data_IF_614285116678
#
_entry.id   IF_614285116678
#
_cell.length_a   1.000
_cell.length_b   1.000
_cell.length_c   1.000
_cell.angle_alpha   90.00
_cell.angle_beta   90.00
_cell.angle_gamma   90.00
#
_symmetry.space_group_name_H-M   'P 1'
#
loop_
_entity.id
_entity.type
_entity.pdbx_description
1 polymer ?
#
# COMPACT_ATOMS: atom_id res chain seq x y z
N UNK A 1 -3.21 -9.15 -30.59
CA UNK A 1 -2.02 -8.56 -31.62
C UNK A 1 -2.65 -7.61 -32.57
N UNK A 2 -1.77 -6.68 -32.76
CA UNK A 2 -2.53 -5.53 -33.87
C UNK A 2 -2.34 -6.54 -35.06
N UNK A 3 -2.87 -6.09 -36.33
CA UNK A 3 -3.21 -6.21 -37.62
C UNK A 3 -1.80 -6.25 -38.16
N UNK A 4 -0.53 -7.23 -38.37
CA UNK A 4 0.35 -6.91 -39.00
C UNK A 4 0.88 -6.23 -39.87
N UNK A 5 -0.30 -6.09 -40.64
CA UNK A 5 -0.41 -5.44 -42.22
C UNK A 5 -0.66 -3.87 -41.95
N UNK A 6 -1.66 -3.66 -41.24
CA UNK A 6 -2.06 -1.96 -40.92
C UNK A 6 -0.95 -1.30 -39.76
N UNK A 7 0.03 -1.58 -39.10
CA UNK A 7 0.68 -1.36 -38.48
C UNK A 7 2.17 -1.13 -39.07
N UNK A 8 2.05 -2.12 -40.15
CA UNK A 8 3.31 -2.35 -41.10
C UNK A 8 3.37 -0.96 -42.09
N UNK A 9 1.73 -0.29 -42.75
CA UNK A 9 1.85 0.83 -43.42
C UNK A 9 1.77 2.04 -42.63
N UNK A 10 1.04 1.79 -41.21
CA UNK A 10 1.19 3.22 -40.42
C UNK A 10 2.36 3.70 -40.03
N UNK A 11 3.61 2.72 -39.82
CA UNK A 11 5.00 3.28 -39.66
C UNK A 11 5.42 3.43 -41.29
N UNK A 12 5.13 2.63 -42.34
CA UNK A 12 5.63 3.68 -43.76
C UNK A 12 5.06 4.60 -44.12
N UNK A 13 3.84 5.20 -43.54
CA UNK A 13 3.17 6.64 -43.53
C UNK A 13 3.89 7.77 -42.50
N UNK A 14 3.93 7.40 -41.66
CA UNK A 14 4.83 7.94 -40.63
C UNK A 14 6.20 8.11 -40.63
N UNK A 15 7.15 7.19 -41.56
CA UNK A 15 8.00 7.60 -42.03
C UNK A 15 8.25 8.73 -42.96
N UNK A 16 7.44 8.19 -43.91
CA UNK A 16 6.54 9.39 -45.57
C UNK A 16 6.93 10.76 -44.95
N UNK A 17 5.86 10.88 -44.20
CA UNK A 17 5.43 11.80 -43.37
C UNK A 17 6.77 12.81 -42.81
N UNK A 18 7.70 11.75 -42.10
CA UNK A 18 8.65 12.60 -41.18
C UNK A 18 10.03 12.79 -42.26
N UNK A 19 9.87 12.40 -43.29
CA UNK A 19 10.75 12.65 -44.51
C UNK A 19 10.77 14.17 -45.02
N UNK A 20 9.22 14.14 -45.56
CA UNK A 20 9.15 15.25 -45.90
C UNK A 20 9.15 16.78 -45.03
N UNK A 21 8.28 16.89 -43.92
CA UNK A 21 8.76 17.84 -42.71
C UNK A 21 9.86 17.76 -42.71
N UNK A 22 11.28 16.86 -43.15
CA UNK A 22 12.46 17.49 -42.71
C UNK A 22 12.99 17.69 -44.17
N UNK A 23 12.25 17.85 -45.24
CA UNK A 23 13.12 18.82 -46.31
C UNK A 23 12.86 20.57 -45.55
N UNK A 24 14.10 21.00 -46.77
CA UNK A 24 14.00 22.74 -46.41
C UNK A 24 12.55 23.27 -47.31
N UNK A 25 12.00 22.70 -48.60
CA UNK A 25 11.30 23.15 -49.20
C UNK A 25 9.79 21.76 -49.14
N UNK A 26 9.67 21.26 -48.71
CA UNK A 26 8.11 20.65 -48.43
C UNK A 26 7.24 20.68 -49.30
N UNK A 27 6.53 19.58 -49.31
CA UNK A 27 5.60 19.77 -50.70
C UNK A 27 3.98 20.06 -50.09
N UNK A 28 2.95 21.15 -49.99
CA UNK A 28 2.27 21.01 -49.49
C UNK A 28 0.96 19.96 -49.68
N UNK A 29 1.00 19.95 -51.09
CA UNK A 29 0.08 18.74 -51.65
C UNK A 29 0.46 17.11 -50.92
N UNK A 30 1.88 16.76 -51.05
CA UNK A 30 2.20 15.65 -50.77
C UNK A 30 1.68 15.07 -49.44
N UNK A 31 2.21 16.58 -48.68
CA UNK A 31 2.07 16.24 -46.69
C UNK A 31 0.71 16.19 -46.73
N UNK A 32 -0.64 16.64 -47.22
CA UNK A 32 -2.54 16.32 -47.36
C UNK A 32 -2.37 14.91 -47.96
N UNK A 33 -1.75 14.23 -48.86
CA UNK A 33 -2.13 13.23 -49.35
C UNK A 33 -1.70 12.29 -48.33
N UNK A 34 -0.28 12.22 -47.49
CA UNK A 34 -0.07 11.36 -46.22
C UNK A 34 -0.58 11.57 -44.96
N UNK A 35 -1.21 12.58 -44.88
CA UNK A 35 -2.20 12.91 -43.65
C UNK A 35 -3.76 12.64 -44.01
N UNK A 36 -4.44 12.24 -45.22
CA UNK A 36 -5.34 11.65 -45.78
C UNK A 36 -4.96 10.84 -45.21
N UNK A 37 -4.12 9.40 -46.12
CA UNK A 37 -3.76 8.09 -45.72
C UNK A 37 -3.59 7.49 -44.72
N UNK A 38 -3.10 8.55 -43.38
CA UNK A 38 -2.86 8.18 -42.05
C UNK A 38 -4.70 8.18 -41.82
N UNK A 39 -5.15 9.15 -41.81
CA UNK A 39 -6.58 9.33 -41.39
C UNK A 39 -7.78 8.23 -41.47
N UNK A 40 -7.61 7.93 -42.97
CA UNK A 40 -8.12 6.32 -43.31
C UNK A 40 -7.74 5.07 -42.84
N UNK A 41 -6.28 4.92 -42.74
CA UNK A 41 -5.80 3.57 -42.34
C UNK A 41 -5.84 3.61 -40.63
N UNK A 42 -6.12 4.50 -39.70
CA UNK A 42 -6.44 4.87 -38.69
C UNK A 42 -7.48 5.53 -37.61
N UNK A 43 -8.67 5.82 -38.62
CA UNK A 43 -10.04 6.45 -38.53
C UNK A 43 -10.67 6.01 -39.86
N UNK A 44 -11.15 4.99 -39.99
CA UNK A 44 -11.70 4.19 -41.15
C UNK A 44 -13.08 4.38 -40.74
N UNK A 45 -13.92 5.03 -41.76
CA UNK A 45 -15.16 5.31 -41.39
C UNK A 45 -16.28 4.53 -41.51
N UNK A 46 -16.72 4.40 -40.57
CA UNK A 46 -17.90 3.25 -40.39
C UNK A 46 -19.07 3.19 -41.77
N UNK A 47 -18.97 2.76 -42.83
CA UNK A 47 -19.92 2.24 -43.56
C UNK A 47 -20.66 0.98 -43.32
N UNK A 48 -21.57 0.52 -42.17
CA UNK A 48 -22.42 -0.47 -42.14
C UNK A 48 -22.04 -2.04 -41.66
N UNK A 49 -22.92 -2.34 -40.89
CA UNK A 49 -22.05 -3.18 -40.04
C UNK A 49 -21.09 -3.35 -38.95
N UNK A 50 -21.26 -3.37 -37.74
CA UNK A 50 -19.97 -3.48 -36.84
C UNK A 50 -19.12 -4.71 -36.86
N UNK A 51 -18.12 -4.25 -37.59
CA UNK A 51 -16.52 -4.75 -36.92
C UNK A 51 -15.92 -3.78 -35.95
N UNK A 52 -15.88 -4.33 -34.66
CA UNK A 52 -15.50 -3.68 -34.04
C UNK A 52 -13.59 -3.39 -34.62
N UNK A 53 -12.75 -2.60 -34.14
CA UNK A 53 -11.41 -2.50 -35.00
C UNK A 53 -10.75 -3.65 -33.91
N UNK A 54 -10.62 -4.53 -34.61
CA UNK A 54 -9.41 -6.00 -33.90
C UNK A 54 -8.31 -5.30 -32.82
N UNK A 55 -8.09 -4.25 -33.16
CA UNK A 55 -6.78 -3.62 -32.80
C UNK A 55 -7.11 -2.06 -31.74
N UNK A 56 -6.15 -2.44 -30.52
CA UNK A 56 -6.20 -0.92 -29.73
C UNK A 56 -5.65 0.32 -30.16
N UNK A 57 -6.29 1.47 -30.41
CA UNK A 57 -5.59 2.58 -30.84
C UNK A 57 -4.40 3.31 -30.02
N UNK A 58 -4.76 3.08 -28.59
CA UNK A 58 -3.27 3.33 -27.80
C UNK A 58 -2.18 2.77 -28.44
N UNK A 59 -2.26 1.11 -28.28
CA UNK A 59 -1.29 -0.03 -28.72
C UNK A 59 -0.74 0.38 -30.05
N UNK A 60 -1.28 1.00 -30.79
CA UNK A 60 -1.14 1.18 -32.28
C UNK A 60 -0.59 2.75 -32.34
N UNK A 61 -0.46 3.61 -31.69
CA UNK A 61 0.08 4.88 -31.49
C UNK A 61 1.39 4.82 -31.33
N UNK A 62 1.64 3.70 -30.21
CA UNK A 62 2.90 3.92 -29.06
C UNK A 62 3.56 2.69 -29.98
N UNK A 63 3.30 1.99 -30.73
CA UNK A 63 4.26 0.84 -31.33
C UNK A 63 4.78 1.62 -32.62
N UNK A 64 4.06 2.52 -33.51
CA UNK A 64 4.18 3.48 -34.58
C UNK A 64 5.11 4.54 -34.10
N UNK A 65 5.24 4.77 -33.14
CA UNK A 65 5.48 5.95 -32.42
C UNK A 65 4.54 7.67 -33.61
N UNK A 66 3.63 7.08 -34.30
CA UNK A 66 2.81 8.26 -35.31
C UNK A 66 2.55 9.22 -34.38
N UNK A 67 1.76 9.29 -33.31
CA UNK A 67 0.93 10.49 -32.35
C UNK A 67 2.63 11.28 -32.44
N UNK A 68 3.86 11.13 -31.79
CA UNK A 68 4.90 12.02 -31.39
C UNK A 68 5.33 12.75 -32.84
N UNK A 69 5.17 11.87 -34.28
CA UNK A 69 5.66 12.21 -35.25
C UNK A 69 4.47 13.00 -35.83
N UNK A 70 3.20 13.10 -36.13
CA UNK A 70 2.32 13.70 -36.17
C UNK A 70 2.55 15.43 -35.18
N UNK A 71 3.01 15.00 -33.51
CA UNK A 71 2.90 16.45 -32.95
C UNK A 71 4.17 17.51 -33.53
N UNK A 72 5.11 16.58 -33.74
CA UNK A 72 6.51 17.01 -34.56
C UNK A 72 5.97 17.73 -35.33
N UNK A 73 5.50 17.10 -36.71
CA UNK A 73 4.83 17.99 -37.85
C UNK A 73 4.28 19.20 -38.02
N UNK A 74 2.81 19.33 -37.08
CA UNK A 74 2.30 20.23 -36.87
C UNK A 74 3.28 21.04 -36.36
N UNK A 75 4.02 21.28 -35.42
CA UNK A 75 4.56 22.64 -35.50
C UNK A 75 6.05 23.06 -36.39
N UNK A 76 5.57 21.76 -37.58
CA UNK A 76 6.88 22.21 -38.78
C UNK A 76 5.78 23.01 -39.82
N UNK A 77 4.36 22.56 -39.94
CA UNK A 77 3.82 22.94 -40.67
C UNK A 77 2.92 24.41 -40.11
N UNK A 78 2.93 24.97 -38.71
CA UNK A 78 2.69 25.84 -38.54
C UNK A 78 4.47 27.00 -38.87
N UNK A 79 5.27 26.35 -38.99
CA UNK A 79 6.37 27.12 -39.46
C UNK A 79 6.14 27.77 -40.86
N UNK A 80 6.00 26.44 -41.61
CA UNK A 80 5.85 26.60 -43.44
C UNK A 80 4.37 27.70 -43.47
N UNK A 81 3.46 27.71 -42.93
CA UNK A 81 2.09 28.66 -43.36
C UNK A 81 2.24 30.00 -42.90
N UNK A 82 3.53 30.33 -41.99
CA UNK A 82 4.11 31.70 -41.98
C UNK A 82 4.73 32.67 -43.23
N UNK A 83 5.32 31.37 -44.37
CA UNK A 83 6.22 31.99 -45.49
C UNK A 83 5.43 31.35 -46.64
N UNK A 84 4.41 30.19 -46.59
CA UNK A 84 3.68 29.66 -47.58
C UNK A 84 1.99 29.45 -47.39
N UNK A 85 1.02 30.34 -47.60
CA UNK A 85 -0.64 30.17 -47.13
C UNK A 85 -0.60 28.62 -47.93
N UNK A 86 -0.40 27.90 -49.08
CA UNK A 86 -0.79 26.50 -49.58
C UNK A 86 -0.17 25.55 -48.22
N UNK A 87 0.19 25.42 -47.06
CA UNK A 87 0.45 25.00 -45.89
C UNK A 87 -0.55 24.94 -44.57
N UNK A 88 -1.79 26.42 -44.86
CA UNK A 88 -2.82 26.59 -44.05
C UNK A 88 -3.47 25.14 -44.06
N UNK A 89 -4.23 24.72 -44.98
CA UNK A 89 -4.66 22.86 -45.27
C UNK A 89 -4.41 22.30 -44.46
N UNK A 90 -3.19 22.37 -45.13
CA UNK A 90 -2.01 20.80 -44.47
C UNK A 90 -1.78 20.77 -42.98
N UNK A 91 -1.94 22.38 -41.85
CA UNK A 91 -1.63 22.57 -40.73
C UNK A 91 -3.11 22.25 -40.07
N UNK A 92 -4.80 22.66 -40.56
CA UNK A 92 -5.88 22.40 -40.02
C UNK A 92 -6.05 20.98 -40.47
N UNK A 93 -5.85 20.19 -41.25
CA UNK A 93 -5.82 18.92 -41.10
C UNK A 93 -4.92 17.55 -40.22
N UNK A 94 -3.96 18.71 -40.29
CA UNK A 94 -3.01 17.82 -39.17
C UNK A 94 -3.23 17.81 -37.64
N UNK A 95 -4.15 19.05 -37.28
CA UNK A 95 -4.41 19.38 -35.92
C UNK A 95 -6.00 19.09 -35.98
N UNK A 96 -6.82 19.27 -37.03
CA UNK A 96 -7.91 18.09 -36.44
C UNK A 96 -8.03 16.46 -35.92
N UNK A 97 -6.75 16.05 -36.98
CA UNK A 97 -6.57 14.60 -37.24
C UNK A 97 -6.01 13.78 -35.09
N UNK A 98 -5.04 15.09 -35.09
CA UNK A 98 -4.85 14.97 -33.89
C UNK A 98 -5.44 14.97 -32.59
N UNK A 99 -6.42 16.24 -32.64
CA UNK A 99 -7.74 16.33 -31.81
C UNK A 99 -8.90 14.85 -31.57
N UNK A 100 -9.06 14.13 -32.82
CA UNK A 100 -9.67 13.30 -33.31
C UNK A 100 -8.94 11.90 -32.10
N UNK A 101 -7.49 11.94 -32.63
CA UNK A 101 -6.89 10.87 -32.24
C UNK A 101 -7.21 10.55 -30.56
N UNK A 102 -6.62 11.83 -30.03
CA UNK A 102 -6.78 12.05 -28.58
C UNK A 102 -8.30 11.81 -27.97
N UNK A 103 -9.38 12.07 -28.68
CA UNK A 103 -10.72 12.41 -28.05
C UNK A 103 -10.84 10.14 -28.35
N UNK A 104 -10.66 9.38 -29.33
CA UNK A 104 -10.74 8.40 -29.15
C UNK A 104 -9.81 7.43 -28.47
N UNK A 105 -9.00 7.67 -28.23
CA UNK A 105 -7.73 7.50 -27.03
C UNK A 105 -8.24 7.62 -25.85
N UNK A 106 -8.87 8.76 -25.62
CA UNK A 106 -9.58 9.24 -24.37
C UNK A 106 -11.17 8.12 -23.85
N UNK A 107 -11.67 7.93 -25.22
CA UNK A 107 -12.86 6.59 -25.05
C UNK A 107 -12.46 5.70 -24.75
N UNK A 108 -11.36 4.98 -25.93
CA UNK A 108 -10.48 3.76 -25.33
C UNK A 108 -10.38 3.71 -23.83
N UNK A 109 -9.57 4.68 -23.18
CA UNK A 109 -8.88 4.45 -21.97
C UNK A 109 -10.42 4.18 -20.92
N UNK A 110 -11.59 4.80 -21.20
CA UNK A 110 -12.44 4.93 -20.33
C UNK A 110 -13.48 3.90 -20.28
N UNK A 111 -13.22 3.24 -21.76
CA UNK A 111 -14.12 2.13 -21.98
C UNK A 111 -12.93 0.64 -21.43
N UNK A 112 -11.84 0.52 -21.44
CA UNK A 112 -11.06 0.37 -20.71
C UNK A 112 -10.71 0.36 -19.17
N UNK A 113 -11.15 1.22 -18.77
CA UNK A 113 -10.90 1.30 -16.87
C UNK A 113 -12.48 0.56 -16.97
N UNK A 114 -13.48 1.11 -17.39
CA UNK A 114 -14.94 0.61 -17.02
C UNK A 114 -14.84 -0.75 -17.05
N UNK A 115 -14.32 -1.83 -18.10
CA UNK A 115 -14.15 -3.37 -18.34
C UNK A 115 -13.56 -3.42 -17.29
N UNK A 116 -12.34 -2.79 -16.97
CA UNK A 116 -11.59 -2.99 -15.57
C UNK A 116 -12.37 -3.15 -14.46
N UNK A 117 -13.12 -2.12 -13.78
CA UNK A 117 -14.16 -2.08 -12.93
C UNK A 117 -15.45 -3.08 -12.43
N UNK A 118 -15.66 -3.63 -13.84
CA UNK A 118 -16.78 -4.67 -14.27
C UNK A 118 -15.76 -6.13 -13.57
N UNK A 119 -14.58 -6.03 -13.69
CA UNK A 119 -13.87 -7.25 -13.65
C UNK A 119 -13.50 -6.86 -11.73
N UNK A 120 -13.42 -5.95 -11.12
CA UNK A 120 -13.32 -5.24 -9.89
C UNK A 120 -14.56 -6.54 -9.12
N UNK A 121 -15.50 -6.74 -9.51
CA UNK A 121 -16.58 -6.83 -8.82
C UNK A 121 -16.82 -8.48 -8.69
N UNK A 122 -15.38 -9.15 -8.68
CA UNK A 122 -15.71 -10.57 -8.57
C UNK A 122 -14.68 -11.15 -7.51
N UNK A 123 -14.23 -10.24 -6.87
CA UNK A 123 -12.90 -10.96 -5.91
C UNK A 123 -14.10 -10.69 -5.09
N UNK A 124 -14.68 -12.20 -4.47
CA UNK A 124 -15.55 -12.53 -3.33
C UNK A 124 -14.43 -12.40 -2.08
N UNK A 125 -15.34 -12.84 -0.89
CA UNK A 125 -14.41 -13.36 0.16
C UNK A 125 -13.50 -14.46 -0.78
N UNK A 126 -12.00 -14.68 0.26
CA UNK A 126 -10.81 -15.39 -0.75
C UNK A 126 -12.27 -16.81 -0.09
N UNK A 127 -12.63 -18.19 -0.71
CA UNK A 127 -13.12 -19.15 -0.03
C UNK A 127 -11.76 -20.05 0.11
N UNK A 128 -11.71 -20.80 1.21
CA UNK A 128 -10.63 -21.79 1.75
C UNK A 128 -9.23 -21.45 2.15
N UNK A 129 -9.04 -20.32 2.45
CA UNK A 129 -7.78 -19.50 3.09
C UNK A 129 -6.80 -19.14 2.15
N UNK A 130 -6.96 -19.29 0.94
CA UNK A 130 -5.97 -18.47 0.26
C UNK A 130 -5.82 -17.16 -0.01
N UNK A 131 -4.35 -17.07 0.61
CA UNK A 131 -4.40 -15.40 0.20
C UNK A 131 -4.34 -15.07 -0.72
N UNK A 132 -5.41 -13.68 -1.28
CA UNK A 132 -5.66 -13.21 -1.86
C UNK A 132 -4.91 -11.42 -1.96
N UNK A 133 -3.59 -11.03 -2.26
CA UNK A 133 -2.84 -9.97 -2.27
C UNK A 133 -3.34 -9.01 -3.70
N UNK A 134 -3.72 -7.48 -2.95
CA UNK A 134 -4.27 -6.82 -3.80
C UNK A 134 -3.09 -6.35 -4.85
N UNK A 135 -3.59 -6.27 -6.33
CA UNK A 135 -2.61 -6.57 -7.15
C UNK A 135 -2.17 -4.46 -7.11
N UNK A 136 -3.32 -3.68 -6.88
CA UNK A 136 -3.10 -2.33 -7.64
C UNK A 136 -3.57 -1.37 -6.02
N UNK A 137 -3.15 -0.11 -6.05
CA UNK A 137 -3.75 0.75 -4.72
C UNK A 137 -5.48 1.28 -5.24
N UNK A 138 -5.81 0.86 -6.51
CA UNK A 138 -7.21 0.76 -6.60
C UNK A 138 -7.97 -0.10 -6.31
N UNK A 139 -7.34 -1.54 -6.34
CA UNK A 139 -8.28 -2.52 -5.89
C UNK A 139 -7.88 -2.65 -4.32
N UNK A 140 -7.07 -2.52 -3.75
CA UNK A 140 -6.80 -2.81 -2.22
C UNK A 140 -7.49 -1.45 -1.83
N UNK A 141 -7.97 0.07 -2.20
CA UNK A 141 -8.92 0.87 -1.91
C UNK A 141 -10.23 0.30 -1.67
N UNK A 142 -10.44 -0.11 -2.94
CA UNK A 142 -11.91 -0.64 -3.07
C UNK A 142 -12.45 -1.73 -2.09
N UNK A 143 -11.61 -2.65 -2.11
CA UNK A 143 -11.66 -3.83 -1.11
C UNK A 143 -11.56 -3.23 0.75
N UNK A 144 -11.19 -2.20 1.01
CA UNK A 144 -10.78 -1.42 2.19
C UNK A 144 -12.49 -1.16 2.09
N UNK A 145 -12.55 -0.48 1.29
CA UNK A 145 -14.49 0.20 1.15
C UNK A 145 -15.11 -0.71 1.13
N UNK A 146 -15.36 -1.98 0.36
CA UNK A 146 -16.18 -3.06 1.06
C UNK A 146 -16.39 -3.53 2.37
N UNK A 147 -15.02 -3.56 2.89
CA UNK A 147 -15.08 -4.14 4.25
C UNK A 147 -15.44 -3.12 5.17
N UNK A 148 -15.85 -1.96 4.84
CA UNK A 148 -16.44 -0.90 6.09
C UNK A 148 -14.99 -0.25 6.91
N UNK A 149 -14.14 -0.77 6.22
CA UNK A 149 -12.33 -0.19 7.02
C UNK A 149 -12.37 1.17 6.77
N UNK A 150 -12.07 2.25 8.28
CA UNK A 150 -11.43 3.39 8.37
C UNK A 150 -10.39 3.52 7.09
N UNK A 151 -10.15 4.35 6.42
CA UNK A 151 -9.16 4.94 5.50
C UNK A 151 -8.13 5.93 6.39
N UNK A 152 -7.43 5.66 7.16
CA UNK A 152 -6.76 7.12 7.58
C UNK A 152 -5.64 6.80 6.18
N UNK A 153 -5.39 6.51 5.53
CA UNK A 153 -4.50 7.44 4.18
C UNK A 153 -5.44 6.53 2.97
N UNK A 154 -5.62 7.70 2.30
CA UNK A 154 -6.25 7.66 0.74
C UNK A 154 -5.39 8.63 0.09
N UNK A 155 -4.84 7.78 -1.18
CA UNK A 155 -5.01 6.17 -1.39
C UNK A 155 -4.36 5.65 0.06
N UNK A 156 -4.41 4.03 -0.22
CA UNK A 156 -4.04 3.55 0.81
C UNK A 156 -2.51 3.15 0.30
N UNK A 157 -1.57 2.63 1.54
CA UNK A 157 -0.31 2.00 0.84
C UNK A 157 -0.46 0.83 0.74
N UNK A 158 0.07 -0.03 -0.31
CA UNK A 158 0.05 -1.27 -0.89
C UNK A 158 0.80 -2.58 0.50
N UNK A 159 0.12 -3.27 1.05
CA UNK A 159 0.68 -4.21 1.90
C UNK A 159 2.20 -4.31 1.15
N UNK A 160 3.15 -4.78 2.45
CA UNK A 160 4.80 -5.22 2.08
C UNK A 160 4.10 -6.86 1.92
N UNK A 161 4.83 -7.65 1.11
CA UNK A 161 5.02 -8.82 1.20
C UNK A 161 6.39 -9.53 1.60
N UNK A 162 6.10 -10.64 2.30
CA UNK A 162 7.09 -10.90 3.54
C UNK A 162 6.80 -12.62 3.20
N UNK A 163 8.43 -12.54 3.07
CA UNK A 163 9.24 -14.10 3.45
C UNK A 163 9.55 -14.82 4.65
N UNK A 164 8.99 -15.58 5.21
CA UNK A 164 9.06 -16.20 6.53
C UNK A 164 10.27 -17.28 6.46
N UNK A 165 11.57 -16.86 7.04
CA UNK A 165 12.44 -18.15 7.15
C UNK A 165 12.48 -18.95 7.99
N UNK A 166 13.04 -20.01 7.14
CA UNK A 166 12.97 -21.47 7.94
C UNK A 166 13.27 -21.65 9.14
N UNK A 167 14.93 -21.08 9.50
CA UNK A 167 15.45 -20.85 10.57
C UNK A 167 14.62 -20.25 11.69
N UNK A 168 14.63 -20.93 12.69
CA UNK A 168 13.63 -20.15 14.28
C UNK A 168 14.75 -20.34 15.14
N UNK A 169 14.89 -18.93 15.72
CA UNK A 169 15.72 -18.38 16.74
C UNK A 169 15.21 -19.23 18.35
N UNK A 170 15.63 -19.30 19.42
CA UNK A 170 15.55 -19.53 20.52
C UNK A 170 14.73 -18.38 21.09
N UNK A 171 14.32 -18.52 21.94
CA UNK A 171 12.72 -17.67 23.16
C UNK A 171 14.21 -16.82 23.70
N UNK A 172 13.98 -15.34 23.53
CA UNK A 172 15.20 -14.24 24.42
C UNK A 172 15.02 -14.68 25.80
N UNK A 173 16.60 -14.53 25.93
CA UNK A 173 16.87 -14.35 27.55
C UNK A 173 16.27 -13.10 28.67
N UNK A 174 15.89 -13.00 29.66
CA UNK A 174 15.38 -11.93 30.31
C UNK A 174 16.35 -11.25 30.71
N UNK A 175 17.44 -10.43 31.12
CA UNK A 175 18.17 -9.07 31.49
C UNK A 175 17.78 -9.40 33.12
N UNK A 176 19.35 -8.64 34.14
CA UNK A 176 18.77 -8.02 35.20
C UNK A 176 17.50 -7.12 35.33
N UNK A 177 18.15 -6.33 34.42
CA UNK A 177 16.89 -5.26 34.22
C UNK A 177 15.81 -5.17 33.60
N UNK A 178 15.26 -6.55 33.60
CA UNK A 178 14.11 -6.94 33.21
C UNK A 178 13.46 -6.81 31.46
N UNK A 179 14.84 -5.79 31.06
CA UNK A 179 14.77 -6.53 29.75
C UNK A 179 14.96 -7.58 28.28
N UNK A 180 14.14 -8.08 27.56
CA UNK A 180 14.39 -9.34 26.85
C UNK A 180 15.15 -9.08 25.66
N UNK A 181 16.66 -10.09 25.72
CA UNK A 181 17.81 -10.12 24.73
C UNK A 181 16.89 -11.15 23.97
N UNK A 182 17.37 -10.14 22.72
CA UNK A 182 17.33 -11.52 21.36
C UNK A 182 18.85 -11.40 21.16
N UNK A 183 19.34 -12.77 20.71
CA UNK A 183 21.10 -12.83 20.78
C UNK A 183 21.30 -12.49 18.74
N UNK A 184 19.99 -12.67 17.86
CA UNK A 184 20.28 -11.99 16.80
C UNK A 184 19.75 -10.89 16.13
N UNK A 185 19.02 -10.01 17.68
CA UNK A 185 18.14 -8.80 17.14
C UNK A 185 18.47 -7.83 18.09
N UNK A 186 20.07 -7.07 18.32
CA UNK A 186 20.71 -6.41 19.74
C UNK A 186 19.93 -5.24 19.69
N UNK A 187 19.71 -4.60 19.22
CA UNK A 187 18.75 -2.97 18.72
C UNK A 187 16.85 -3.69 19.54
N UNK A 188 16.55 -4.79 19.72
CA UNK A 188 15.17 -5.10 19.91
C UNK A 188 15.17 -5.59 21.45
N UNK A 189 14.86 -4.48 22.56
CA UNK A 189 14.81 -4.52 23.77
C UNK A 189 13.46 -4.30 24.82
N UNK A 190 12.44 -5.28 24.15
CA UNK A 190 11.24 -4.76 24.76
C UNK A 190 11.40 -5.62 26.02
N UNK A 191 10.97 -5.28 27.05
CA UNK A 191 11.02 -5.96 28.96
C UNK A 191 9.56 -6.46 29.18
N UNK A 192 8.69 -6.38 28.42
CA UNK A 192 7.19 -7.48 28.75
C UNK A 192 7.13 -8.69 27.63
N UNK A 193 6.50 -9.63 27.99
CA UNK A 193 6.88 -10.67 26.85
C UNK A 193 5.30 -10.45 26.48
N UNK A 194 5.29 -10.92 25.10
CA UNK A 194 3.72 -11.43 24.80
C UNK A 194 2.44 -12.06 25.85
N UNK A 195 2.97 -12.72 26.49
CA UNK A 195 2.46 -13.05 27.88
C UNK A 195 1.94 -12.10 29.19
N UNK A 196 2.76 -11.83 29.43
CA UNK A 196 2.63 -10.80 30.13
C UNK A 196 2.12 -9.58 29.38
N UNK A 197 1.89 -9.13 28.31
CA UNK A 197 1.12 -7.81 27.88
C UNK A 197 -0.26 -8.60 27.45
N UNK A 198 -0.53 -9.57 27.43
CA UNK A 198 -1.78 -10.41 27.38
C UNK A 198 -2.49 -10.42 28.78
N UNK A 199 -1.83 -11.14 29.24
CA UNK A 199 -2.62 -11.22 31.01
C UNK A 199 -2.82 -9.74 31.51
N UNK A 200 -1.70 -8.91 31.56
CA UNK A 200 -2.08 -7.94 32.07
C UNK A 200 -2.89 -7.03 31.93
N UNK A 201 -3.93 -6.87 30.58
CA UNK A 201 -5.10 -6.42 29.95
C UNK A 201 -4.65 -5.37 28.84
N UNK A 202 -4.75 -6.23 27.46
CA UNK A 202 -4.35 -4.93 26.25
C UNK A 202 -5.53 -5.26 25.44
N UNK A 203 -5.11 -3.83 24.50
CA UNK A 203 -5.99 -3.66 23.33
C UNK A 203 -7.54 -4.16 23.66
N UNK A 204 -8.22 -3.63 24.69
CA UNK A 204 -9.54 -3.80 25.09
C UNK A 204 -10.27 -5.02 24.83
N UNK A 205 -8.96 -6.01 25.01
CA UNK A 205 -10.17 -7.66 25.05
C UNK A 205 -10.48 -8.21 23.56
N UNK A 206 -9.67 -7.29 21.91
CA UNK A 206 -10.14 -6.80 20.71
C UNK A 206 -9.48 -8.09 19.90
N UNK A 207 -7.93 -8.13 20.30
CA UNK A 207 -6.59 -8.11 20.04
C UNK A 207 -7.07 -9.27 18.93
N UNK A 208 -7.09 -10.59 18.89
CA UNK A 208 -7.86 -11.89 18.38
C UNK A 208 -8.92 -11.85 18.15
N UNK A 209 -10.01 -11.18 17.61
CA UNK A 209 -11.54 -11.16 17.42
C UNK A 209 -11.52 -11.83 16.22
N UNK A 210 -11.91 -12.44 15.19
CA UNK A 210 -12.62 -12.36 13.92
C UNK A 210 -12.40 -11.16 13.29
N UNK A 211 -11.75 -11.24 12.24
CA UNK A 211 -11.49 -10.57 11.06
C UNK A 211 -11.39 -10.49 9.92
N UNK A 212 -12.40 -9.58 8.80
CA UNK A 212 -11.99 -9.59 7.21
C UNK A 212 -10.83 -8.85 7.16
N UNK A 213 -9.58 -9.57 6.76
CA UNK A 213 -8.44 -9.11 6.37
C UNK A 213 -8.63 -8.06 5.22
N UNK A 214 -8.09 -7.10 5.12
CA UNK A 214 -8.08 -6.53 3.70
C UNK A 214 -6.74 -6.64 2.92
N UNK A 215 -5.61 -7.15 3.74
CA UNK A 215 -4.69 -7.29 3.18
C UNK A 215 -4.40 -8.69 2.27
N UNK A 216 -5.32 -9.58 2.84
CA UNK A 216 -5.12 -11.34 2.51
C UNK A 216 -6.87 -11.67 1.71
N UNK A 217 -7.52 -10.59 2.27
CA UNK A 217 -8.86 -11.18 1.88
C UNK A 217 -9.74 -11.66 2.48
N UNK A 218 -8.95 -12.66 3.43
CA UNK A 218 -9.53 -13.60 4.01
C UNK A 218 -10.48 -13.28 5.34
N UNK A 219 -11.44 -13.86 5.37
CA UNK A 219 -12.10 -13.54 6.95
C UNK A 219 -11.39 -15.10 8.29
N UNK A 220 -10.88 -14.43 9.17
CA UNK A 220 -10.33 -15.10 10.16
C UNK A 220 -10.93 -15.31 11.18
N UNK A 221 -11.02 -16.34 11.55
CA UNK A 221 -11.86 -17.08 13.04
C UNK A 221 -11.05 -16.74 14.11
N UNK A 222 -11.43 -16.16 15.04
CA UNK A 222 -10.81 -15.32 16.32
C UNK A 222 -9.85 -17.07 17.16
N UNK A 223 -10.82 -18.50 16.89
CA UNK A 223 -9.92 -19.59 17.67
C UNK A 223 -8.97 -20.25 16.57
N UNK A 224 -8.97 -19.83 15.37
CA UNK A 224 -7.93 -20.32 14.33
C UNK A 224 -6.66 -19.53 14.92
N UNK A 225 -7.09 -18.05 14.70
CA UNK A 225 -6.01 -17.01 14.86
C UNK A 225 -5.22 -16.95 16.02
N UNK A 226 -5.87 -17.22 17.61
CA UNK A 226 -5.31 -17.87 18.39
C UNK A 226 -4.52 -19.17 18.54
N UNK A 227 -4.87 -20.03 18.03
CA UNK A 227 -4.02 -21.27 17.77
C UNK A 227 -2.78 -21.31 16.87
N UNK A 228 -2.90 -20.50 16.27
CA UNK A 228 -2.12 -20.12 15.34
C UNK A 228 -0.29 -19.39 15.53
N UNK A 229 -1.37 -18.63 16.56
CA UNK A 229 -0.26 -17.66 17.44
C UNK A 229 0.26 -17.78 18.32
N UNK A 230 -0.41 -18.13 19.52
CA UNK A 230 -0.08 -18.53 20.94
C UNK A 230 -0.09 -19.62 21.46
N UNK A 231 0.55 -19.73 22.10
CA UNK A 231 1.28 -21.28 23.02
C UNK A 231 0.20 -21.32 24.30
N UNK A 232 -0.46 -22.17 24.55
CA UNK A 232 -1.67 -22.68 24.78
C UNK A 232 -1.32 -22.27 26.85
N UNK A 233 0.25 -22.69 26.84
CA UNK A 233 -0.02 -21.92 28.17
C UNK A 233 0.39 -20.95 28.52
N UNK A 234 0.65 -19.78 27.87
CA UNK A 234 0.60 -18.74 27.58
C UNK A 234 -1.19 -17.77 27.78
N UNK A 235 -1.89 -18.44 27.53
CA UNK A 235 -3.26 -18.73 27.60
C UNK A 235 -4.14 -19.28 28.87
N UNK A 236 -3.71 -20.21 29.50
CA UNK A 236 -4.20 -21.58 30.42
C UNK A 236 -4.43 -20.38 31.42
N UNK A 237 -5.79 -20.73 31.98
CA UNK A 237 -7.06 -20.18 32.96
C UNK A 237 -7.34 -18.99 32.43
N UNK A 238 -6.72 -17.90 31.53
CA UNK A 238 -7.63 -16.55 30.80
C UNK A 238 -8.85 -16.64 30.48
N UNK A 239 -9.69 -15.93 31.06
CA UNK A 239 -11.07 -15.19 29.88
C UNK A 239 -10.58 -15.00 28.82
N UNK A 240 -10.72 -16.21 27.76
CA UNK A 240 -10.20 -15.64 26.29
C UNK A 240 -11.19 -14.70 25.98
N UNK A 241 -12.52 -15.32 26.25
CA UNK A 241 -13.44 -14.36 25.66
C UNK A 241 -13.64 -12.86 25.67
N UNK A 242 -13.36 -12.25 26.93
CA UNK A 242 -13.39 -11.02 27.58
C UNK A 242 -11.62 -10.53 27.34
N UNK A 243 -10.97 -11.40 27.30
CA UNK A 243 -9.31 -10.20 27.09
C UNK A 243 -9.21 -10.82 25.51
N UNK A 244 -9.56 -11.52 24.78
CA UNK A 244 -8.86 -11.40 23.66
C UNK A 244 -9.77 -11.46 22.56
N UNK A 245 -10.89 -12.10 22.61
CA UNK A 245 -11.64 -12.36 21.23
C UNK A 245 -13.14 -11.49 21.34
N UNK A 246 -13.22 -10.31 22.14
CA UNK A 246 -14.64 -9.55 22.07
C UNK A 246 -14.55 -8.78 20.90
N UNK A 247 -15.37 -9.22 20.25
CA UNK A 247 -15.77 -8.04 19.27
C UNK A 247 -16.10 -6.53 19.15
N UNK A 248 -16.01 -6.17 20.55
CA UNK A 248 -16.48 -4.93 21.13
C UNK A 248 -15.20 -4.18 22.31
N UNK A 249 -14.71 -3.54 22.24
CA UNK A 249 -13.50 -2.93 23.03
C UNK A 249 -14.04 -2.17 24.23
N UNK A 250 -13.05 -2.67 25.31
CA UNK A 250 -13.33 -2.04 26.18
C UNK A 250 -12.48 -1.82 27.03
N UNK A 251 -12.67 -0.41 27.42
CA UNK A 251 -11.04 0.47 27.94
C UNK A 251 -11.26 -0.58 29.52
N UNK A 252 -12.18 -1.13 30.46
CA UNK A 252 -11.89 -1.98 31.33
C UNK A 252 -11.28 -2.94 31.49
N UNK A 253 -10.99 -3.69 30.34
CA UNK A 253 -9.77 -4.97 29.80
C UNK A 253 -8.32 -4.02 30.04
N UNK A 254 -8.08 -2.96 29.52
CA UNK A 254 -7.08 -2.31 29.67
C UNK A 254 -6.16 -1.84 30.88
N UNK A 255 -4.99 -2.37 30.81
CA UNK A 255 -4.24 -2.54 32.33
C UNK A 255 -4.38 -0.81 32.93
N UNK A 256 -4.28 -0.35 32.25
CA UNK A 256 -4.45 1.16 32.74
C UNK A 256 -5.66 1.97 32.39
N UNK A 257 -6.70 1.25 32.11
CA UNK A 257 -7.96 1.54 32.28
C UNK A 257 -8.87 2.62 31.15
N UNK A 258 -7.98 2.77 30.23
CA UNK A 258 -8.24 3.64 29.00
C UNK A 258 -7.94 3.24 27.54
N UNK A 259 -8.44 4.06 26.41
CA UNK A 259 -8.66 3.32 25.16
C UNK A 259 -7.09 4.20 24.67
N UNK A 260 -6.74 3.96 23.80
CA UNK A 260 -5.44 3.46 23.41
C UNK A 260 -5.30 2.84 21.94
N UNK A 261 -4.54 3.33 20.97
CA UNK A 261 -4.52 2.44 19.52
C UNK A 261 -5.21 2.92 18.33
N UNK A 262 -4.84 2.54 16.94
CA UNK A 262 -5.97 2.94 15.92
C UNK A 262 -6.51 1.18 15.44
N UNK A 263 -7.48 1.85 14.75
CA UNK A 263 -8.53 0.81 14.16
C UNK A 263 -7.44 0.07 13.06
N UNK A 264 -8.53 -1.63 12.66
CA UNK A 264 -7.33 -2.05 11.87
C UNK A 264 -7.40 -1.78 10.66
N UNK A 265 -8.80 -1.02 10.59
CA UNK A 265 -8.34 -0.26 8.74
C UNK A 265 -7.11 0.73 8.69
N UNK A 266 -7.47 1.71 9.44
CA UNK A 266 -5.71 2.35 10.01
C UNK A 266 -4.93 2.10 9.94
N UNK A 267 -4.34 0.64 10.15
CA UNK A 267 -2.98 -0.17 10.28
C UNK A 267 -2.81 -0.64 8.68
N UNK A 268 -4.10 -1.64 8.31
CA UNK A 268 -4.13 -2.06 6.87
C UNK A 268 -3.95 -0.51 6.14
N UNK A 269 -4.83 -0.26 5.85
CA UNK A 269 -4.48 1.63 5.03
C UNK A 269 -2.78 2.30 4.98
N UNK A 270 -2.87 1.91 5.94
CA UNK A 270 -0.90 1.97 6.46
C UNK A 270 0.32 1.50 5.96
N UNK A 271 -0.42 0.72 5.50
CA UNK A 271 0.77 -0.49 4.73
C UNK A 271 2.11 -0.91 6.15
N UNK A 272 0.57 -1.29 7.39
CA UNK A 272 1.17 -1.64 8.54
C UNK A 272 1.26 -3.16 8.68
N UNK A 273 0.09 -3.73 7.85
CA UNK A 273 0.00 -4.91 8.24
C UNK A 273 0.32 -5.86 6.46
N UNK A 274 1.20 -7.31 7.27
CA UNK A 274 1.47 -8.19 6.29
C UNK A 274 0.44 -9.53 6.44
N UNK A 275 0.82 -10.14 5.44
CA UNK A 275 -0.20 -11.02 5.04
C UNK A 275 0.07 -11.81 6.19
N UNK A 276 1.68 -12.27 6.70
CA UNK A 276 1.51 -13.08 7.25
C UNK A 276 1.36 -12.92 8.61
N UNK A 277 1.03 -11.54 9.40
CA UNK A 277 0.43 -11.30 10.47
C UNK A 277 -0.72 -10.23 10.15
N UNK A 278 -1.97 -10.72 10.02
CA UNK A 278 -2.56 -10.02 9.54
C UNK A 278 -3.39 -9.39 10.65
N UNK A 279 -3.44 -9.66 12.09
CA UNK A 279 -3.37 -8.94 13.03
C UNK A 279 -2.64 -7.65 13.27
N UNK A 280 -1.31 -7.42 13.00
CA UNK A 280 -0.63 -6.24 12.83
C UNK A 280 0.98 -6.62 13.85
N UNK A 281 1.32 -5.65 14.66
CA UNK A 281 2.77 -6.03 15.05
C UNK A 281 2.56 -6.37 16.23
N UNK A 282 1.56 -6.68 17.11
CA UNK A 282 1.34 -7.81 18.54
C UNK A 282 1.34 -9.09 17.90
N UNK A 283 0.75 -9.67 17.10
CA UNK A 283 0.73 -10.72 16.56
C UNK A 283 2.16 -11.41 15.81
N UNK A 284 2.56 -10.39 14.87
CA UNK A 284 4.29 -10.04 14.95
C UNK A 284 5.13 -10.78 16.07
N UNK A 285 5.14 -9.81 17.21
CA UNK A 285 5.95 -9.95 18.10
C UNK A 285 5.60 -11.37 19.15
N UNK A 286 4.45 -11.74 19.33
CA UNK A 286 4.11 -13.05 19.69
C UNK A 286 4.97 -14.09 18.87
N UNK A 287 5.07 -14.43 17.76
CA UNK A 287 5.62 -15.05 16.75
C UNK A 287 7.17 -15.19 16.67
N UNK A 288 7.50 -13.58 16.39
CA UNK A 288 8.96 -13.59 16.81
C UNK A 288 9.56 -13.87 18.21
N UNK A 289 8.51 -13.87 19.23
CA UNK A 289 9.31 -13.63 20.57
C UNK A 289 9.17 -15.77 20.82
N UNK A 290 8.56 -16.15 20.00
CA UNK A 290 8.86 -17.79 19.61
C UNK A 290 9.80 -18.60 18.94
N UNK A 291 10.52 -17.44 17.85
CA UNK A 291 11.40 -17.89 17.30
C UNK A 291 11.03 -17.61 15.89
N UNK A 292 10.25 -17.50 15.43
CA UNK A 292 10.02 -17.34 13.87
C UNK A 292 11.02 -16.05 13.43
N UNK A 293 11.29 -16.23 12.07
CA UNK A 293 11.92 -14.95 11.34
C UNK A 293 11.41 -14.53 10.24
N UNK A 294 11.60 -13.22 9.75
CA UNK A 294 10.92 -13.11 8.63
C UNK A 294 11.58 -11.69 8.15
N UNK A 295 11.84 -11.51 6.48
CA UNK A 295 12.46 -10.27 6.19
C UNK A 295 11.33 -9.05 6.62
N UNK A 296 10.39 -8.81 7.35
CA UNK A 296 9.92 -7.83 7.91
C UNK A 296 10.33 -7.28 9.39
N UNK A 297 11.49 -8.25 9.83
CA UNK A 297 11.49 -7.82 11.26
C UNK A 297 12.57 -6.70 11.34
N UNK A 298 13.20 -6.24 10.77
CA UNK A 298 13.51 -5.08 10.60
C UNK A 298 13.26 -3.82 10.60
N UNK A 299 11.50 -3.98 10.03
CA UNK A 299 10.56 -2.61 9.76
C UNK A 299 10.19 -3.10 11.26
N UNK A 300 9.66 -3.62 11.49
CA UNK A 300 8.83 -4.12 12.62
C UNK A 300 9.31 -3.98 13.71
N UNK A 301 10.75 -4.09 14.28
CA UNK A 301 12.07 -3.52 15.34
C UNK A 301 11.94 -1.75 14.30
N UNK A 302 12.20 -1.53 13.84
CA UNK A 302 12.29 0.16 13.74
C UNK A 302 11.21 0.60 14.04
N UNK A 303 9.89 -0.05 13.94
CA UNK A 303 8.62 1.00 14.40
C UNK A 303 8.68 0.70 15.50
N UNK A 304 9.04 -0.15 16.58
CA UNK A 304 8.89 -0.50 18.25
C UNK A 304 10.21 0.52 18.81
N UNK A 305 11.00 0.94 17.71
CA UNK A 305 12.52 1.85 18.71
C UNK A 305 11.79 3.03 18.44
N UNK A 306 11.16 3.46 17.34
CA UNK A 306 10.63 5.01 17.08
C UNK A 306 9.40 5.24 18.31
N UNK A 307 8.84 3.81 18.95
CA UNK A 307 7.84 4.00 19.59
C UNK A 307 7.80 3.71 21.01
N UNK A 308 8.51 2.95 21.69
CA UNK A 308 8.82 2.06 22.92
C UNK A 308 10.59 2.29 22.81
N UNK A 309 11.23 2.42 22.13
CA UNK A 309 13.09 2.29 21.94
C UNK A 309 13.42 3.44 23.36
N UNK A 310 14.73 2.89 23.11
CA UNK A 310 15.30 4.19 24.18
C UNK A 310 14.97 5.81 23.83
N UNK A 311 14.84 5.74 22.56
CA UNK A 311 15.02 7.75 21.84
C UNK A 311 13.61 7.53 21.28
N UNK A 312 12.62 6.35 21.58
CA UNK A 312 10.84 6.49 21.28
C UNK A 312 10.46 7.35 21.84
N UNK A 313 9.27 7.85 20.63
CA UNK A 313 8.10 8.75 20.89
C UNK A 313 7.57 9.03 22.49
N UNK A 314 6.68 7.79 22.63
CA UNK A 314 6.03 7.28 23.57
C UNK A 314 6.74 7.08 24.97
N UNK A 315 7.68 6.71 25.05
CA UNK A 315 8.73 6.09 26.06
C UNK A 315 9.29 7.52 26.55
N UNK A 316 10.04 8.19 25.68
CA UNK A 316 10.90 9.89 26.03
C UNK A 316 9.53 10.58 26.58
N UNK A 317 8.65 10.93 26.16
CA UNK A 317 7.41 11.64 26.06
C UNK A 317 6.80 11.37 27.56
N UNK A 318 6.76 9.72 28.48
CA UNK A 318 6.40 9.25 28.96
C UNK A 318 7.14 9.69 30.20
N UNK A 319 8.90 9.80 30.41
CA UNK A 319 10.03 9.76 31.00
C UNK A 319 10.18 11.30 31.55
N UNK A 320 9.43 12.29 30.47
CA UNK A 320 9.86 13.49 31.05
C UNK A 320 8.61 14.05 31.23
N UNK A 321 7.43 13.72 31.38
CA UNK A 321 6.45 14.02 31.82
C UNK A 321 6.36 13.57 33.63
N UNK A 322 6.94 12.08 33.86
CA UNK A 322 7.23 11.90 35.00
C UNK A 322 8.22 12.70 36.16
N UNK A 323 9.13 13.02 35.02
CA UNK A 323 10.34 14.10 35.51
C UNK A 323 9.83 15.18 35.60
N UNK A 324 8.76 15.84 34.96
CA UNK A 324 8.25 17.43 35.41
C UNK A 324 7.38 17.80 36.03
N UNK A 325 6.59 16.28 36.64
CA UNK A 325 5.81 15.68 37.58
C UNK A 325 6.59 15.83 39.23
N UNK A 326 7.95 15.44 39.22
CA UNK A 326 8.96 15.05 40.01
C UNK A 326 7.81 13.94 40.53
N UNK A 327 7.70 12.97 40.15
CA UNK A 327 7.37 11.64 40.32
C UNK A 327 8.42 10.51 39.74
N UNK A 328 7.83 9.22 39.94
CA UNK A 328 8.29 7.89 40.30
C UNK A 328 7.95 7.03 38.86
N UNK A 329 8.34 5.77 38.46
CA UNK A 329 8.07 5.62 37.38
C UNK A 329 6.64 4.62 37.17
N UNK A 330 6.69 4.23 38.53
CA UNK A 330 4.84 3.38 39.12
C UNK A 330 3.77 4.44 39.11
N UNK A 331 4.28 5.76 39.25
CA UNK A 331 2.59 6.42 39.11
C UNK A 331 1.83 6.78 37.75
N UNK A 332 0.97 5.84 37.66
CA UNK A 332 0.07 4.96 36.96
C UNK A 332 -0.80 6.27 36.36
N UNK A 333 -0.88 7.42 37.28
CA UNK A 333 -1.94 8.52 36.92
C UNK A 333 -1.21 9.56 36.16
N UNK A 334 0.06 9.37 35.91
CA UNK A 334 0.84 9.91 35.00
C UNK A 334 0.62 9.68 33.53
N UNK A 335 -0.11 10.26 32.88
CA UNK A 335 -0.22 9.77 31.14
C UNK A 335 -0.42 8.26 31.03
N UNK A 336 -2.00 7.83 31.39
CA UNK A 336 -2.23 6.37 31.34
C UNK A 336 -2.35 5.83 29.56
N UNK A 337 -2.68 6.67 29.26
CA UNK A 337 -2.88 6.70 27.43
C UNK A 337 -1.74 5.83 27.04
N UNK A 338 -0.41 7.04 27.25
CA UNK A 338 1.09 6.80 26.60
C UNK A 338 1.24 5.13 27.57
N UNK A 339 1.28 5.10 29.12
CA UNK A 339 1.35 4.03 28.99
C UNK A 339 0.96 2.73 28.81
N UNK A 340 -0.51 2.95 28.38
CA UNK A 340 -1.16 1.59 27.62
C UNK A 340 -0.59 1.37 26.59
N UNK A 341 -0.60 2.97 25.88
CA UNK A 341 0.36 2.60 24.08
C UNK A 341 1.31 1.77 24.50
N UNK A 342 2.27 1.87 25.49
CA UNK A 342 3.95 1.63 25.42
C UNK A 342 3.30 -0.13 26.13
N UNK A 343 2.86 -0.53 27.01
CA UNK A 343 2.25 -1.71 27.37
C UNK A 343 1.69 -2.84 26.14
N UNK A 344 1.30 -1.81 25.45
CA UNK A 344 0.59 -2.41 23.78
C UNK A 344 1.72 -2.89 22.82
N UNK A 345 3.18 -2.29 23.25
CA UNK A 345 4.61 -2.25 22.56
C UNK A 345 5.52 -2.88 23.40
N UNK A 346 5.03 -3.91 24.16
CA UNK A 346 5.73 -4.70 25.06
C UNK A 346 6.61 -3.74 25.95
N UNK A 347 6.68 -2.62 26.63
CA UNK A 347 7.19 -1.83 27.10
C UNK A 347 6.52 -1.44 28.44
N UNK A 348 6.99 -1.39 29.93
CA UNK A 348 6.68 -1.10 30.85
C UNK A 348 7.65 -0.23 31.27
N UNK A 349 7.71 1.13 31.49
CA UNK A 349 8.34 2.01 32.48
C UNK A 349 8.84 1.40 33.71
N UNK A 350 10.01 1.04 34.16
CA UNK A 350 10.54 0.94 35.46
C UNK A 350 11.09 2.21 35.94
N UNK A 351 11.50 2.25 37.40
CA UNK A 351 12.73 2.96 37.97
C UNK A 351 13.62 3.31 37.28
N UNK A 352 14.81 1.62 36.97
CA UNK A 352 16.03 1.94 36.61
C UNK A 352 16.05 2.78 35.30
N UNK A 353 14.86 2.60 33.91
CA UNK A 353 14.84 2.91 32.88
C UNK A 353 14.42 4.49 33.00
N UNK A 354 13.73 5.06 34.17
CA UNK A 354 13.59 6.67 34.37
C UNK A 354 14.67 7.28 34.97
N UNK A 355 15.75 7.11 35.59
CA UNK A 355 17.28 7.02 35.94
C UNK A 355 17.70 7.39 34.99
N UNK A 356 17.84 6.08 34.19
CA UNK A 356 18.96 6.11 33.16
C UNK A 356 18.20 7.23 31.72
N UNK A 357 17.00 7.30 31.94
CA UNK A 357 16.45 8.54 30.65
C UNK A 357 16.81 9.67 31.33
N UNK A 358 16.93 10.29 32.68
CA UNK A 358 17.21 11.61 33.15
C UNK A 358 18.41 11.61 33.08
N UNK A 359 20.11 10.61 33.53
CA UNK A 359 20.77 10.97 32.81
C UNK A 359 21.09 11.32 31.27
N UNK A 360 20.50 10.53 30.47
CA UNK A 360 20.97 10.89 28.87
C UNK A 360 20.14 11.91 28.31
N UNK A 361 19.22 12.63 28.79
CA UNK A 361 18.26 13.52 28.23
C UNK A 361 19.32 14.71 27.57
N UNK A 362 20.41 14.89 27.86
CA UNK A 362 21.07 16.03 27.49
C UNK A 362 22.23 15.48 26.37
N UNK A 363 22.04 13.93 25.62
CA UNK A 363 22.84 13.41 24.66
C UNK A 363 21.95 13.55 23.30
#
# INVERSE_FOLDING_TARGET
>A
MPDTDTQTVLSSLQQKIRSETALDTPNSERCIDILNSIESTILPEEKGKRKKPMVSLIATLESSGLGKTLAKSLKAFRRHKRTDANFEPVFEKCNSLLEKLKEEAKKESKASAAAKTKNIQADGLSDNGVVSFPPTVAVYRARLVKYKKELYKDPPVLPPRVDVYEERKPVPKRAKNGELIFEDQKDFRPNLTPEEVLRAGAFGGTYFRSIVSGVTNIHYKAEDAIKETLPDQWIAGMNKRQLLTSQSYSNAVNKFGVKCGGSLGMWESSGWISEIDPYGWFQWYCRFYDGRRSDDDLRQISRWAKSAGPKGRFRSQLCNKCIAANTNARDKSISPVIRQTLHHWGFELTPELLEWHRKNRKK
#
